data_IF_330713035010
#
_entry.id   IF_330713035010
#
_cell.length_a   1.000
_cell.length_b   1.000
_cell.length_c   1.000
_cell.angle_alpha   90.00
_cell.angle_beta   90.00
_cell.angle_gamma   90.00
#
_symmetry.space_group_name_H-M   'P 1'
#
loop_
_entity.id
_entity.type
_entity.pdbx_description
1 polymer ?
#
# COMPACT_ATOMS: atom_id res chain seq x y z
N UNK A 1 3.38 17.49 7.50
CA UNK A 1 3.21 18.06 8.57
C UNK A 1 1.48 17.89 7.99
N UNK A 2 0.73 16.72 8.24
CA UNK A 2 -0.63 16.56 7.81
C UNK A 2 -2.13 17.05 9.13
N UNK A 3 -1.98 18.43 8.78
CA UNK A 3 -3.19 18.67 10.12
C UNK A 3 -3.93 17.78 9.98
N UNK A 4 -4.60 17.26 10.97
CA UNK A 4 -5.68 16.50 11.23
C UNK A 4 -6.41 17.67 11.71
N UNK A 5 -7.83 17.56 11.12
CA UNK A 5 -8.93 18.96 11.66
C UNK A 5 -10.21 17.92 12.40
N UNK A 6 -10.20 17.95 13.97
CA UNK A 6 -10.83 17.25 14.75
C UNK A 6 -11.84 18.12 14.80
N UNK A 7 -13.06 17.59 14.77
CA UNK A 7 -14.31 18.28 15.31
C UNK A 7 -14.87 17.77 16.83
N UNK A 8 -15.04 18.78 17.88
CA UNK A 8 -15.15 18.63 18.66
C UNK A 8 -16.78 19.36 19.00
N UNK A 9 -18.21 18.40 19.40
CA UNK A 9 -19.29 19.05 19.90
C UNK A 9 -18.71 19.14 21.12
N UNK A 10 -18.81 20.47 21.43
CA UNK A 10 -18.96 20.30 23.08
C UNK A 10 -20.63 20.77 23.81
N UNK A 11 -21.04 19.53 24.46
CA UNK A 11 -22.75 19.35 25.13
C UNK A 11 -22.29 20.02 26.63
N UNK A 12 -22.57 21.38 27.08
CA UNK A 12 -22.58 21.49 28.52
C UNK A 12 -23.51 20.61 29.69
N UNK A 13 -23.25 19.37 30.20
CA UNK A 13 -24.46 19.17 31.07
C UNK A 13 -24.37 19.74 32.04
N UNK A 14 -26.04 20.85 32.14
CA UNK A 14 -26.49 21.12 33.80
C UNK A 14 -27.75 21.11 33.57
N UNK A 15 -28.43 20.51 34.68
CA UNK A 15 -29.88 20.13 34.91
C UNK A 15 -30.90 21.43 34.98
N UNK A 16 -31.51 21.71 33.60
CA UNK A 16 -32.43 22.70 33.75
C UNK A 16 -32.71 22.58 32.17
N UNK A 17 -34.26 21.87 31.75
CA UNK A 17 -34.75 21.94 30.16
C UNK A 17 -34.92 23.75 29.52
N UNK A 18 -33.93 24.09 29.37
CA UNK A 18 -34.45 25.50 28.74
C UNK A 18 -33.64 25.02 27.29
N UNK A 19 -34.70 25.29 26.13
CA UNK A 19 -33.36 25.56 24.41
C UNK A 19 -33.08 26.80 24.39
N UNK A 20 -31.80 26.98 24.82
CA UNK A 20 -31.03 28.37 24.19
C UNK A 20 -30.31 27.80 23.15
N UNK A 21 -30.20 28.66 22.25
CA UNK A 21 -30.28 28.31 20.55
C UNK A 21 -28.69 27.77 20.47
N UNK A 22 -28.88 27.09 19.29
CA UNK A 22 -27.70 26.46 19.09
C UNK A 22 -26.16 27.96 18.81
N UNK A 23 -25.01 27.47 19.12
CA UNK A 23 -23.68 28.29 18.80
C UNK A 23 -23.21 26.79 18.78
N UNK A 24 -22.27 26.48 17.64
CA UNK A 24 -21.49 25.58 17.17
C UNK A 24 -20.67 26.91 16.92
N UNK A 25 -18.97 26.76 17.39
CA UNK A 25 -17.78 28.08 17.38
C UNK A 25 -16.83 26.95 16.47
N UNK A 26 -16.69 27.24 15.79
CA UNK A 26 -15.28 27.04 15.02
C UNK A 26 -13.88 27.16 15.12
N UNK A 27 -12.89 26.90 15.95
CA UNK A 27 -11.72 27.10 15.98
C UNK A 27 -10.93 26.31 15.69
N UNK A 28 -9.88 26.73 15.07
CA UNK A 28 -8.74 26.39 13.53
C UNK A 28 -7.72 26.91 13.76
N UNK A 29 -6.76 26.12 14.44
CA UNK A 29 -5.34 26.74 14.65
C UNK A 29 -4.13 27.00 13.50
N UNK A 30 -4.38 27.56 12.34
CA UNK A 30 -3.72 28.08 11.61
C UNK A 30 -4.32 29.30 11.49
N UNK A 31 -2.05 30.18 11.62
CA UNK A 31 -2.38 31.69 10.86
C UNK A 31 -2.59 32.36 9.72
N UNK A 32 -3.24 31.54 8.67
CA UNK A 32 -3.24 31.97 7.27
C UNK A 32 -4.51 31.64 6.71
N UNK A 33 -5.50 31.45 7.16
CA UNK A 33 -6.84 31.31 7.00
C UNK A 33 -7.95 32.43 7.17
N UNK A 34 -7.62 33.74 8.17
CA UNK A 34 -8.97 34.81 8.45
C UNK A 34 -9.22 35.50 6.95
N UNK A 35 -10.18 34.56 5.82
CA UNK A 35 -10.96 35.69 5.12
C UNK A 35 -11.89 34.68 4.86
N UNK A 36 -12.90 34.02 5.34
CA UNK A 36 -13.96 33.50 5.12
C UNK A 36 -15.33 33.89 5.85
N UNK A 37 -15.99 34.38 5.37
CA UNK A 37 -16.58 35.50 6.40
C UNK A 37 -17.51 34.45 6.89
N UNK A 38 -18.11 34.73 8.25
CA UNK A 38 -19.74 33.76 8.94
C UNK A 38 -20.74 33.27 8.08
N UNK A 39 -21.26 32.10 7.63
CA UNK A 39 -22.50 31.80 7.17
C UNK A 39 -23.71 31.92 7.92
N UNK A 40 -23.83 33.05 8.39
CA UNK A 40 -25.08 33.02 9.16
C UNK A 40 -26.35 32.40 8.60
N UNK A 41 -26.79 30.85 8.82
CA UNK A 41 -28.51 30.53 8.36
C UNK A 41 -29.47 31.41 9.24
N UNK A 42 -30.18 32.11 8.53
CA UNK A 42 -31.16 32.39 9.18
C UNK A 42 -32.40 32.00 8.79
N UNK A 43 -32.96 30.28 9.46
CA UNK A 43 -34.12 30.28 9.00
C UNK A 43 -35.14 31.36 9.74
N UNK A 44 -35.99 31.84 8.57
CA UNK A 44 -37.40 32.91 8.72
C UNK A 44 -38.33 32.09 8.97
N UNK A 45 -39.28 32.52 10.23
CA UNK A 45 -40.58 31.61 11.02
C UNK A 45 -41.58 32.36 10.11
N UNK A 46 -42.48 31.57 10.16
CA UNK A 46 -44.04 31.63 9.88
C UNK A 46 -44.23 32.31 8.22
N UNK A 47 -44.51 31.82 7.42
CA UNK A 47 -45.76 31.77 6.48
C UNK A 47 -46.98 30.60 6.46
N UNK A 48 -47.91 31.30 7.01
CA UNK A 48 -49.11 30.34 7.47
C UNK A 48 -49.46 30.57 5.82
N UNK A 49 -49.67 29.51 5.62
CA UNK A 49 -50.31 29.03 3.92
C UNK A 49 -51.39 28.52 4.22
N UNK A 50 -52.55 28.91 3.70
CA UNK A 50 -53.90 28.43 3.83
C UNK A 50 -54.17 27.13 3.27
N UNK A 51 -54.52 26.03 3.69
CA UNK A 51 -55.17 24.54 3.17
C UNK A 51 -56.22 25.30 2.64
N UNK A 52 -56.69 25.23 1.05
CA UNK A 52 -57.22 25.26 -0.02
C UNK A 52 -57.43 23.71 -0.18
N UNK A 53 -58.51 22.84 0.38
CA UNK A 53 -58.91 21.92 -0.35
C UNK A 53 -58.91 21.59 -1.78
N UNK A 54 -58.49 20.95 -2.32
CA UNK A 54 -57.84 20.40 -3.49
C UNK A 54 -58.00 18.57 -3.62
N UNK A 55 -59.31 18.35 -4.09
CA UNK A 55 -59.73 16.81 -4.40
C UNK A 55 -59.01 15.80 -3.82
N UNK A 56 -59.22 14.91 -3.09
CA UNK A 56 -58.76 13.81 -2.46
C UNK A 56 -58.91 12.67 -3.76
N UNK A 57 -57.54 13.08 -4.48
CA UNK A 57 -57.27 12.04 -5.25
C UNK A 57 -56.68 10.52 -4.10
N UNK A 58 -57.80 9.61 -4.13
CA UNK A 58 -57.29 8.24 -3.26
C UNK A 58 -55.40 8.35 -3.19
N UNK A 59 -54.70 8.56 -2.37
CA UNK A 59 -53.45 8.19 -2.06
C UNK A 59 -53.61 6.69 -1.51
N UNK A 60 -53.14 5.77 -2.40
CA UNK A 60 -52.73 4.75 -2.58
C UNK A 60 -51.51 4.13 -1.56
N UNK A 61 -51.83 4.09 -0.05
CA UNK A 61 -51.02 3.82 0.50
C UNK A 61 -50.65 2.54 0.70
N UNK A 62 -48.45 2.23 0.80
CA UNK A 62 -48.41 1.31 0.65
C UNK A 62 -49.01 0.02 1.79
N UNK A 63 -48.67 -1.12 1.32
CA UNK A 63 -49.31 -1.93 2.41
C UNK A 63 -47.90 -2.18 2.77
N UNK A 64 -47.80 -2.68 4.52
CA UNK A 64 -46.51 -3.22 4.98
C UNK A 64 -45.94 -4.55 4.30
N UNK A 65 -46.94 -5.42 3.55
CA UNK A 65 -46.86 -6.78 3.16
C UNK A 65 -45.61 -6.24 1.78
N UNK A 66 -46.08 -5.26 0.98
CA UNK A 66 -45.31 -4.79 -0.11
C UNK A 66 -44.11 -4.34 0.06
N UNK A 67 -43.82 -3.37 1.02
CA UNK A 67 -42.56 -3.01 1.51
C UNK A 67 -41.36 -4.11 1.84
N UNK A 68 -42.19 -5.03 2.40
CA UNK A 68 -41.34 -6.15 2.94
C UNK A 68 -40.66 -7.15 2.14
N UNK A 69 -41.85 -7.13 1.23
CA UNK A 69 -41.13 -8.01 -0.16
C UNK A 69 -40.39 -7.10 -0.84
N UNK A 70 -40.76 -6.35 -1.29
CA UNK A 70 -39.58 -5.14 -1.09
C UNK A 70 -37.80 -5.38 -0.95
N UNK A 71 -37.85 -4.91 0.45
CA UNK A 71 -36.97 -5.14 1.31
C UNK A 71 -36.11 -6.73 1.02
N UNK A 72 -36.72 -7.55 1.31
CA UNK A 72 -36.62 -9.40 0.91
C UNK A 72 -35.90 -9.17 -0.19
N UNK A 73 -36.49 -8.49 -1.74
CA UNK A 73 -35.89 -8.86 -2.92
C UNK A 73 -34.50 -8.05 -3.29
N UNK A 74 -34.49 -6.98 -2.62
CA UNK A 74 -33.17 -6.40 -2.60
C UNK A 74 -32.18 -7.10 -1.75
N UNK A 75 -32.54 -7.68 0.01
CA UNK A 75 -31.60 -8.28 0.46
C UNK A 75 -30.63 -9.22 -0.51
N UNK A 76 -31.88 -10.03 -1.44
CA UNK A 76 -31.30 -11.43 -2.40
C UNK A 76 -30.50 -10.75 -3.08
N UNK A 77 -30.45 -9.82 -4.00
CA UNK A 77 -29.94 -9.13 -4.76
C UNK A 77 -28.57 -8.36 -4.22
N UNK A 78 -28.57 -7.98 -2.90
CA UNK A 78 -27.16 -7.52 -2.42
C UNK A 78 -26.18 -8.67 -1.69
N UNK A 79 -26.85 -9.60 -1.56
CA UNK A 79 -26.10 -10.89 -1.04
C UNK A 79 -25.40 -11.68 -2.38
N UNK A 80 -25.58 -11.72 -3.78
CA UNK A 80 -25.41 -11.92 -4.70
C UNK A 80 -23.80 -10.97 -5.37
N UNK A 81 -24.95 -9.63 -5.17
CA UNK A 81 -24.14 -8.56 -5.91
C UNK A 81 -22.41 -8.12 -4.59
N UNK A 82 -22.57 -8.47 -3.42
CA UNK A 82 -21.04 -8.29 -2.39
C UNK A 82 -20.26 -8.87 -2.87
N UNK A 83 -19.75 -10.26 -2.82
CA UNK A 83 -18.60 -11.01 -3.40
C UNK A 83 -18.21 -11.01 -4.80
N UNK A 84 -19.22 -10.74 -5.65
CA UNK A 84 -18.88 -9.96 -7.20
C UNK A 84 -17.96 -8.28 -7.05
N UNK A 85 -18.39 -7.36 -6.49
CA UNK A 85 -17.89 -6.56 -6.09
C UNK A 85 -16.47 -6.73 -5.31
N UNK A 86 -16.93 -7.52 -4.21
CA UNK A 86 -15.57 -7.74 -3.53
C UNK A 86 -14.02 -8.04 -4.46
N UNK A 87 -14.08 -8.68 -5.54
CA UNK A 87 -13.90 -9.41 -6.36
C UNK A 87 -12.95 -8.60 -7.69
N UNK A 88 -14.38 -7.82 -8.10
CA UNK A 88 -13.63 -6.27 -8.70
C UNK A 88 -13.23 -5.80 -8.31
N UNK A 89 -13.26 -5.01 -6.81
CA UNK A 89 -11.99 -4.27 -6.14
C UNK A 89 -10.38 -4.65 -6.07
N UNK A 90 -10.62 -6.11 -5.64
CA UNK A 90 -9.41 -6.82 -5.27
C UNK A 90 -8.61 -6.17 -6.93
N UNK A 91 -9.51 -6.67 -8.02
CA UNK A 91 -8.87 -6.87 -9.49
C UNK A 91 -8.06 -5.75 -9.41
N UNK A 92 -9.04 -4.76 -8.78
CA UNK A 92 -8.56 -3.23 -9.19
C UNK A 92 -7.16 -2.60 -8.82
N UNK A 93 -6.90 -3.11 -7.08
CA UNK A 93 -5.78 -3.18 -6.70
C UNK A 93 -4.84 -4.02 -7.11
N UNK A 94 -5.03 -5.14 -8.00
CA UNK A 94 -4.01 -5.79 -8.40
C UNK A 94 -3.45 -5.10 -9.67
N UNK A 95 -4.63 -4.32 -10.25
CA UNK A 95 -3.86 -3.49 -11.64
C UNK A 95 -2.92 -2.73 -11.04
N UNK A 96 -3.40 -1.85 -9.77
CA UNK A 96 -2.71 -0.99 -9.70
C UNK A 96 -1.30 -0.93 -9.34
N UNK A 97 -0.85 -2.20 -8.29
CA UNK A 97 0.37 -2.39 -8.01
C UNK A 97 1.42 -3.16 -9.23
N UNK A 98 0.31 -3.92 -10.04
CA UNK A 98 1.56 -4.52 -10.95
C UNK A 98 1.58 -2.97 -11.80
N UNK A 99 0.68 -2.22 -12.16
CA UNK A 99 1.39 -0.55 -12.82
C UNK A 99 2.31 -0.04 -11.84
N UNK A 100 2.32 -0.03 -10.55
CA UNK A 100 3.83 0.68 -9.68
C UNK A 100 4.73 0.10 -9.75
N UNK A 101 4.95 -1.52 -10.31
CA UNK A 101 5.96 -2.27 -10.58
C UNK A 101 6.57 -2.05 -11.68
N UNK A 102 5.69 -1.97 -12.71
CA UNK A 102 5.77 -1.27 -13.85
C UNK A 102 6.63 0.02 -14.30
N UNK A 103 5.90 0.88 -13.27
CA UNK A 103 7.08 1.90 -13.30
C UNK A 103 8.51 2.34 -12.83
N UNK A 104 8.30 1.01 -11.86
CA UNK A 104 9.73 0.93 -10.91
C UNK A 104 10.67 -0.35 -12.61
N UNK A 105 9.80 -0.88 -13.27
CA UNK A 105 10.58 -1.67 -14.36
C UNK A 105 11.16 -0.22 -15.42
N UNK A 106 10.42 0.02 -15.76
CA UNK A 106 10.71 1.51 -16.62
C UNK A 106 11.93 2.78 -16.11
N UNK A 107 11.96 3.04 -14.75
CA UNK A 107 12.55 3.34 -14.46
C UNK A 107 14.27 2.90 -14.13
N UNK A 108 14.29 1.22 -13.40
CA UNK A 108 15.08 0.89 -14.15
C UNK A 108 16.06 0.74 -15.21
N UNK A 109 14.49 0.61 -16.45
CA UNK A 109 15.79 0.96 -17.42
C UNK A 109 16.20 1.69 -17.82
N UNK A 110 15.57 3.37 -17.71
CA UNK A 110 16.43 4.47 -17.50
C UNK A 110 17.39 4.62 -17.26
N UNK A 111 17.68 3.90 -15.83
CA UNK A 111 18.72 4.39 -15.17
C UNK A 111 19.84 3.21 -15.76
N UNK A 112 19.09 2.23 -16.10
CA UNK A 112 20.62 1.33 -16.48
C UNK A 112 20.93 1.87 -17.89
N UNK A 113 19.93 2.68 -18.39
CA UNK A 113 20.46 3.14 -20.26
C UNK A 113 21.99 4.24 -19.50
N UNK A 114 21.44 5.21 -18.65
CA UNK A 114 22.35 6.38 -18.08
C UNK A 114 23.53 6.12 -16.97
N UNK A 115 23.74 4.48 -16.69
CA UNK A 115 24.33 4.00 -16.08
C UNK A 115 25.39 2.45 -16.27
N UNK A 116 25.84 2.65 -17.75
CA UNK A 116 26.56 1.98 -18.86
C UNK A 116 25.77 0.37 -19.07
N UNK A 117 24.79 0.59 -18.38
CA UNK A 117 24.19 -1.24 -18.61
C UNK A 117 24.13 -1.59 -17.28
N UNK A 118 24.63 -1.01 -16.21
CA UNK A 118 24.54 -1.48 -14.60
C UNK A 118 23.51 -1.89 -14.22
N UNK A 119 23.12 -2.12 -13.55
CA UNK A 119 22.45 -2.28 -11.92
C UNK A 119 22.65 -1.69 -11.00
N UNK A 120 21.59 -1.56 -9.90
CA UNK A 120 21.79 -0.37 -9.07
C UNK A 120 22.57 -1.24 -7.77
N UNK A 121 23.17 -0.77 -6.56
CA UNK A 121 24.14 -1.44 -5.54
C UNK A 121 22.79 -2.14 -4.67
N UNK A 122 23.08 -2.92 -3.53
CA UNK A 122 21.67 -2.81 -2.72
C UNK A 122 21.77 -1.68 -1.11
N UNK A 123 23.04 -1.46 -1.53
CA UNK A 123 23.44 -0.63 -0.18
C UNK A 123 24.23 0.63 -0.76
N UNK A 124 24.34 1.32 -0.80
CA UNK A 124 25.88 2.80 -1.27
C UNK A 124 26.12 3.13 0.46
N UNK A 125 26.02 4.53 0.17
CA UNK A 125 26.55 5.62 1.13
C UNK A 125 26.26 5.16 2.60
N UNK A 126 27.05 5.46 3.57
CA UNK A 126 26.30 5.49 4.87
C UNK A 126 26.42 6.84 5.24
N UNK A 127 25.72 7.69 5.65
CA UNK A 127 25.63 8.53 5.95
C UNK A 127 25.87 8.81 7.65
N UNK A 128 25.71 9.97 8.45
CA UNK A 128 26.04 9.86 10.00
C UNK A 128 25.01 8.90 10.59
N UNK A 129 23.60 9.13 10.48
CA UNK A 129 22.77 8.92 11.58
C UNK A 129 21.96 7.91 10.12
N UNK A 130 22.38 7.66 9.19
CA UNK A 130 21.12 6.15 8.54
C UNK A 130 21.96 5.53 7.22
N UNK A 131 21.02 5.15 6.75
CA UNK A 131 21.61 4.32 5.81
C UNK A 131 21.54 4.36 4.32
N UNK A 132 21.75 4.45 3.51
CA UNK A 132 21.15 4.63 1.65
C UNK A 132 21.27 3.08 1.28
N UNK A 133 19.68 2.61 0.54
CA UNK A 133 19.39 1.44 0.19
C UNK A 133 18.92 1.75 -0.96
N UNK A 134 19.04 1.38 -1.96
CA UNK A 134 18.46 1.08 -3.16
C UNK A 134 16.81 1.84 -3.41
N UNK A 135 16.03 1.54 -2.41
CA UNK A 135 14.56 2.74 -2.18
C UNK A 135 14.76 3.65 -1.76
N UNK A 136 15.52 4.33 -1.04
CA UNK A 136 15.75 5.67 0.14
C UNK A 136 16.62 5.37 1.01
N UNK A 137 16.76 6.33 1.58
CA UNK A 137 18.01 6.57 2.93
C UNK A 137 16.70 6.29 4.07
N UNK A 138 17.10 5.36 5.15
CA UNK A 138 16.67 5.14 6.28
C UNK A 138 17.53 5.42 7.36
N UNK A 139 17.13 6.35 8.54
CA UNK A 139 17.62 6.27 9.87
C UNK A 139 17.98 5.16 10.57
N UNK A 140 19.15 4.69 10.92
CA UNK A 140 19.68 4.30 12.27
C UNK A 140 18.91 4.57 13.57
N UNK A 141 18.41 3.78 13.92
CA UNK A 141 17.45 3.91 15.25
C UNK A 141 16.24 2.62 15.59
N UNK A 142 15.55 3.09 16.37
CA UNK A 142 14.07 2.09 17.04
C UNK A 142 13.42 1.96 15.59
N UNK A 143 13.19 0.48 15.36
CA UNK A 143 12.10 0.62 13.96
C UNK A 143 10.77 0.87 14.70
N UNK A 144 9.87 1.40 13.58
CA UNK A 144 8.78 2.19 13.96
C UNK A 144 8.68 3.15 14.35
N UNK A 145 9.82 4.60 14.55
CA UNK A 145 9.90 5.60 14.73
C UNK A 145 11.13 6.33 13.66
N UNK A 146 11.82 5.29 12.89
CA UNK A 146 13.44 5.94 11.79
C UNK A 146 12.30 6.75 10.73
N UNK A 147 13.30 7.78 10.43
CA UNK A 147 12.84 8.65 9.29
C UNK A 147 12.80 7.98 7.83
N UNK A 148 12.09 7.70 7.08
CA UNK A 148 12.54 7.54 5.76
C UNK A 148 12.47 8.61 4.63
N UNK A 149 13.48 8.80 3.86
CA UNK A 149 13.36 9.42 2.77
C UNK A 149 13.49 8.68 1.03
N UNK A 150 12.65 8.65 0.28
CA UNK A 150 12.90 8.00 -0.72
C UNK A 150 13.36 8.56 -2.09
N UNK A 151 13.60 9.99 -1.93
CA UNK A 151 14.49 10.83 -2.53
C UNK A 151 15.64 10.55 -3.12
N UNK A 152 16.36 9.44 -1.71
CA UNK A 152 17.91 9.26 -1.75
C UNK A 152 17.87 7.76 -2.45
N UNK A 153 16.80 7.17 -3.23
CA UNK A 153 16.92 5.91 -3.66
C UNK A 153 16.94 6.20 -5.19
N UNK A 154 17.70 4.98 -5.55
CA UNK A 154 18.66 4.78 -6.66
C UNK A 154 17.42 5.06 -8.17
N UNK A 155 16.19 4.84 -8.22
CA UNK A 155 15.34 4.78 -9.11
C UNK A 155 14.40 6.06 -8.76
N UNK A 156 14.76 7.10 -7.66
CA UNK A 156 13.69 8.29 -7.50
C UNK A 156 13.47 8.96 -8.85
N UNK A 157 15.20 9.49 -9.18
CA UNK A 157 14.53 10.86 -10.11
C UNK A 157 13.79 10.20 -11.45
N UNK A 158 14.00 8.49 -11.66
CA UNK A 158 13.02 8.09 -12.96
C UNK A 158 12.12 7.68 -12.64
N UNK A 159 11.39 7.88 -11.51
CA UNK A 159 10.24 7.51 -10.94
C UNK A 159 9.02 8.94 -11.05
N UNK A 160 7.94 9.05 -11.86
CA UNK A 160 7.30 9.95 -12.09
C UNK A 160 5.62 9.93 -11.11
N UNK A 161 5.63 10.93 -9.90
CA UNK A 161 4.99 11.01 -9.54
C UNK A 161 4.86 10.15 -8.06
N UNK A 162 4.35 10.04 -6.96
CA UNK A 162 4.45 9.94 -5.26
C UNK A 162 3.51 8.66 -5.25
N UNK A 163 3.91 7.70 -4.31
CA UNK A 163 3.00 6.92 -3.36
C UNK A 163 3.01 5.66 -4.49
N UNK A 164 4.01 5.32 -5.28
CA UNK A 164 4.21 4.17 -5.84
C UNK A 164 4.99 3.44 -5.08
N UNK A 165 5.40 3.78 -3.91
CA UNK A 165 6.96 3.03 -3.16
C UNK A 165 6.11 1.91 -2.58
N UNK A 166 4.67 1.99 -2.04
CA UNK A 166 3.98 1.12 -1.41
C UNK A 166 2.85 -0.12 -2.19
N UNK A 167 2.57 -1.42 -2.64
CA UNK A 167 1.44 -1.24 -2.82
C UNK A 167 0.37 -1.61 -2.31
N UNK A 168 -0.79 -1.03 -2.50
CA UNK A 168 -1.78 -0.52 -1.57
C UNK A 168 -2.62 -2.10 -1.13
N UNK A 169 -1.67 -3.55 -1.72
CA UNK A 169 -2.54 -4.71 -0.83
C UNK A 169 -1.24 -4.83 -0.02
N UNK A 170 -0.20 -4.13 0.67
CA UNK A 170 0.55 -4.35 1.47
C UNK A 170 -0.03 -4.01 2.92
N UNK A 171 -1.23 -4.67 3.92
CA UNK A 171 -1.58 -4.57 4.77
C UNK A 171 -0.83 -4.20 6.26
N UNK A 172 0.05 -3.25 5.93
CA UNK A 172 0.60 -2.63 6.54
C UNK A 172 -0.03 -1.89 8.22
N UNK A 173 -1.14 -1.64 7.86
CA UNK A 173 -1.92 -1.29 9.23
C UNK A 173 -2.68 -1.87 10.18
N UNK A 174 -2.02 -3.14 9.87
CA UNK A 174 -2.38 -4.29 10.60
C UNK A 174 -1.38 -4.82 11.75
N UNK A 175 -1.96 -5.14 13.28
CA UNK A 175 -1.56 -5.55 14.34
C UNK A 175 -0.22 -5.87 14.49
N UNK A 176 -0.19 -7.32 13.20
CA UNK A 176 1.15 -7.55 13.13
C UNK A 176 1.75 -7.86 12.41
N UNK A 177 1.81 -6.24 12.03
CA UNK A 177 2.72 -5.67 11.12
C UNK A 177 3.85 -4.66 11.33
N UNK A 178 4.81 -5.33 11.47
CA UNK A 178 5.93 -4.26 12.37
C UNK A 178 6.67 -3.46 11.23
N UNK A 179 5.96 -2.39 11.69
CA UNK A 179 7.24 -0.97 10.57
C UNK A 179 8.69 -0.55 10.93
N UNK A 180 9.02 -0.50 9.68
CA UNK A 180 10.36 0.04 9.83
C UNK A 180 10.74 1.34 9.73
N UNK A 181 9.96 2.04 9.45
CA UNK A 181 9.87 3.38 9.71
C UNK A 181 8.60 4.27 9.81
N UNK A 182 8.55 5.46 10.35
CA UNK A 182 7.57 6.06 11.04
C UNK A 182 6.48 6.23 9.50
N UNK A 183 5.63 4.84 9.15
CA UNK A 183 4.88 4.42 8.26
C UNK A 183 5.31 3.35 7.68
N UNK A 184 4.87 2.92 6.44
CA UNK A 184 5.31 1.74 5.42
C UNK A 184 6.88 2.53 5.01
N UNK A 185 7.73 1.95 4.67
CA UNK A 185 9.24 2.57 3.82
C UNK A 185 9.14 2.02 2.94
N UNK A 186 8.84 0.50 2.36
CA UNK A 186 8.75 -0.17 1.32
C UNK A 186 8.01 -1.30 1.10
N UNK A 187 7.17 -1.47 -0.27
CA UNK A 187 6.63 -2.47 -0.32
C UNK A 187 7.11 -3.64 -0.85
N UNK A 188 8.55 -3.93 -1.72
CA UNK A 188 8.77 -4.21 -2.81
C UNK A 188 10.64 -4.67 -2.77
N UNK A 189 10.73 -6.03 -2.86
CA UNK A 189 12.21 -6.19 -2.83
C UNK A 189 12.72 -6.19 -4.05
N UNK A 190 14.06 -6.07 -4.14
CA UNK A 190 15.05 -6.08 -5.39
C UNK A 190 16.27 -7.62 -4.89
N UNK A 191 16.40 -8.10 -6.39
CA UNK A 191 16.83 -8.77 -6.65
C UNK A 191 18.13 -8.65 -6.31
N UNK A 192 18.75 -9.69 -5.08
CA UNK A 192 19.99 -9.46 -4.72
C UNK A 192 21.03 -10.07 -4.98
N UNK A 193 21.03 -10.47 -6.27
CA UNK A 193 21.50 -11.17 -7.36
C UNK A 193 21.78 -10.02 -8.05
N UNK A 194 21.44 -9.31 -8.91
CA UNK A 194 21.43 -8.26 -9.76
C UNK A 194 22.24 -7.12 -8.62
N UNK A 195 22.12 -6.70 -7.18
CA UNK A 195 22.71 -5.98 -6.71
C UNK A 195 24.43 -6.82 -6.49
N UNK A 196 24.47 -7.52 -6.84
CA UNK A 196 25.72 -8.39 -6.70
C UNK A 196 25.79 -8.69 -4.98
N UNK A 197 24.78 -9.31 -4.52
CA UNK A 197 24.61 -9.43 -3.00
C UNK A 197 24.52 -8.26 -1.96
N UNK A 198 24.62 -8.02 -1.32
CA UNK A 198 24.59 -6.74 0.05
C UNK A 198 25.32 -5.78 -0.33
N UNK A 199 26.89 -5.83 -0.67
CA UNK A 199 27.90 -5.52 -0.50
C UNK A 199 28.85 -5.26 -1.58
N UNK A 200 28.03 -6.30 -3.06
CA UNK A 200 28.76 -6.58 -4.04
C UNK A 200 28.74 -5.64 -5.13
N UNK A 201 29.50 -5.83 -6.04
CA UNK A 201 29.16 -4.84 -7.50
C UNK A 201 28.06 -5.35 -8.59
N UNK A 202 27.17 -4.44 -8.78
CA UNK A 202 25.98 -4.48 -9.51
C UNK A 202 26.55 -5.01 -10.87
N UNK A 203 25.75 -6.32 -11.28
CA UNK A 203 26.09 -6.81 -12.64
C UNK A 203 25.46 -5.88 -13.73
N UNK A 204 26.19 -6.88 -14.73
CA UNK A 204 25.87 -5.84 -16.13
C UNK A 204 24.21 -6.09 -16.54
N UNK A 205 23.55 -5.80 -16.97
CA UNK A 205 22.09 -6.04 -17.27
C UNK A 205 22.45 -7.44 -18.60
N UNK A 206 23.20 -6.24 -19.69
CA UNK A 206 23.58 -6.97 -20.87
C UNK A 206 24.36 -8.92 -20.58
N UNK A 207 24.90 -9.08 -19.34
CA UNK A 207 24.91 -10.21 -18.88
C UNK A 207 24.14 -11.36 -18.90
N UNK A 208 22.73 -10.85 -18.73
CA UNK A 208 21.66 -11.60 -18.07
C UNK A 208 21.02 -12.69 -19.27
N UNK A 209 21.18 -14.07 -18.84
CA UNK A 209 21.12 -14.64 -20.08
C UNK A 209 19.22 -14.64 -20.34
N UNK A 210 18.75 -14.87 -19.69
CA UNK A 210 17.27 -14.61 -19.65
C UNK A 210 16.73 -13.54 -19.33
N UNK A 211 16.71 -12.12 -19.55
CA UNK A 211 15.84 -10.83 -19.36
C UNK A 211 14.48 -10.91 -18.79
N UNK A 212 13.27 -12.09 -19.98
CA UNK A 212 12.05 -11.95 -19.14
C UNK A 212 11.42 -13.09 -18.24
N UNK A 213 12.65 -13.74 -18.19
CA UNK A 213 12.53 -14.32 -16.78
C UNK A 213 13.22 -14.30 -15.53
N UNK A 214 14.69 -13.68 -15.20
CA UNK A 214 15.05 -13.00 -14.57
C UNK A 214 14.24 -12.13 -13.57
N UNK A 215 13.71 -11.90 -12.73
CA UNK A 215 13.03 -11.03 -11.72
C UNK A 215 14.03 -10.17 -11.07
N UNK A 216 14.09 -8.42 -11.44
CA UNK A 216 14.26 -7.28 -11.16
C UNK A 216 13.42 -7.29 -9.87
N UNK A 217 12.82 -7.02 -9.28
CA UNK A 217 11.73 -6.21 -8.56
C UNK A 217 10.64 -7.13 -7.96
N UNK A 218 9.93 -7.69 -7.12
CA UNK A 218 9.10 -8.08 -6.39
C UNK A 218 8.31 -7.53 -5.38
N UNK A 219 7.09 -7.94 -5.18
CA UNK A 219 6.37 -7.70 -3.76
C UNK A 219 7.58 -8.67 -2.71
N UNK A 220 7.60 -8.27 -1.87
CA UNK A 220 8.68 -8.76 -0.42
C UNK A 220 8.11 -8.20 0.75
N UNK A 221 8.47 -9.15 1.77
CA UNK A 221 8.09 -9.41 3.26
C UNK A 221 8.75 -10.44 3.69
N UNK A 222 8.76 -10.29 5.34
CA UNK A 222 9.58 -11.06 5.67
C UNK A 222 8.17 -11.38 6.86
N UNK A 223 8.66 -12.56 7.89
CA UNK A 223 8.22 -12.99 8.65
C UNK A 223 9.43 -13.45 9.96
N UNK A 224 8.93 -11.79 11.02
CA UNK A 224 10.24 -11.47 11.88
C UNK A 224 9.49 -12.64 13.27
N UNK A 225 10.40 -12.81 13.55
CA UNK A 225 10.49 -13.65 14.95
C UNK A 225 11.59 -13.71 16.41
N UNK A 226 12.06 -12.58 16.30
CA UNK A 226 13.54 -12.73 16.75
C UNK A 226 13.96 -11.48 17.38
N UNK A 227 13.25 -9.96 16.43
CA UNK A 227 13.20 -8.75 16.46
C UNK A 227 12.42 -7.75 17.43
N UNK A 228 11.98 -7.38 18.85
CA UNK A 228 11.17 -6.91 19.40
C UNK A 228 10.27 -6.04 18.38
N UNK A 229 9.01 -5.63 18.44
CA UNK A 229 8.12 -6.05 19.11
C UNK A 229 7.73 -7.64 18.82
N UNK A 230 8.21 -8.40 17.59
CA UNK A 230 8.36 -9.52 17.57
C UNK A 230 9.28 -10.49 18.14
N UNK A 231 8.16 -11.69 17.93
CA UNK A 231 8.80 -12.69 19.12
C UNK A 231 8.69 -14.08 18.44
N UNK A 232 9.09 -15.46 19.09
CA UNK A 232 8.53 -16.44 18.42
C UNK A 232 7.33 -16.93 19.03
N UNK A 233 7.08 -16.39 19.60
CA UNK A 233 5.38 -16.58 20.11
C UNK A 233 4.09 -15.22 19.99
N UNK A 234 5.20 -14.18 19.33
CA UNK A 234 4.40 -13.70 18.71
C UNK A 234 4.86 -13.03 17.30
N UNK A 235 4.53 -13.98 16.01
CA UNK A 235 5.51 -13.92 14.74
C UNK A 235 5.25 -12.23 14.35
N UNK A 236 5.77 -11.72 13.19
CA UNK A 236 4.83 -10.16 12.67
C UNK A 236 5.79 -10.17 11.30
N UNK A 237 4.82 -10.09 10.76
CA UNK A 237 5.18 -9.61 8.81
C UNK A 237 6.20 -8.19 9.14
N UNK A 238 7.22 -8.06 8.55
CA UNK A 238 7.71 -6.67 8.44
C UNK A 238 7.84 -6.61 6.78
N UNK A 239 8.37 -5.17 6.64
CA UNK A 239 8.84 -4.53 5.26
C UNK A 239 10.30 -5.86 5.03
N UNK A 240 10.63 -5.73 3.74
CA UNK A 240 11.68 -6.35 3.63
C UNK A 240 12.26 -6.18 2.33
N UNK A 241 13.26 -5.68 1.46
CA UNK A 241 14.33 -4.82 1.02
C UNK A 241 14.33 -5.86 -0.23
N UNK A 242 15.12 -7.02 -0.30
CA UNK A 242 15.36 -7.88 -1.25
C UNK A 242 14.70 -8.92 -1.80
N UNK A 243 14.57 -9.97 -2.67
CA UNK A 243 14.71 -11.49 -2.73
C UNK A 243 16.03 -12.09 -3.55
N UNK A 244 15.71 -13.17 -3.14
CA UNK A 244 17.03 -14.09 -3.24
C UNK A 244 16.02 -15.91 -3.28
N UNK A 245 16.66 -16.57 -3.78
CA UNK A 245 16.43 -18.00 -3.87
C UNK A 245 16.95 -18.74 -2.21
N UNK A 246 17.29 -18.10 -1.23
CA UNK A 246 17.96 -18.60 0.01
C UNK A 246 16.60 -18.37 0.93
N UNK A 247 16.30 -16.66 1.24
CA UNK A 247 15.17 -16.86 2.28
C UNK A 247 13.77 -16.54 2.19
N UNK A 248 13.10 -16.52 2.86
CA UNK A 248 11.57 -16.26 2.35
C UNK A 248 11.29 -14.81 2.33
N UNK A 249 11.35 -14.77 1.22
CA UNK A 249 11.43 -12.99 1.54
C UNK A 249 10.66 -11.91 0.52
N UNK A 250 9.40 -13.28 -0.34
CA UNK A 250 8.64 -12.80 -1.09
C UNK A 250 7.40 -12.93 -0.55
N UNK A 251 6.05 -11.90 -1.10
CA UNK A 251 4.88 -12.00 -0.73
C UNK A 251 4.22 -11.67 -1.59
N UNK A 252 3.11 -13.08 -1.51
CA UNK A 252 2.14 -13.34 -2.91
C UNK A 252 0.49 -12.80 -2.17
N UNK A 253 1.03 -11.39 -2.36
CA UNK A 253 -0.47 -11.03 -1.31
C UNK A 253 -1.61 -10.68 -2.54
N UNK A 254 -1.15 -10.78 -3.88
CA UNK A 254 -2.33 -10.93 -5.13
C UNK A 254 -3.03 -12.07 -5.02
N UNK A 255 -4.17 -12.61 -3.88
CA UNK A 255 -4.92 -14.08 -4.27
C UNK A 255 -3.76 -15.22 -4.44
N UNK A 256 -2.41 -15.14 -3.59
CA UNK A 256 -1.45 -16.16 -3.84
C UNK A 256 -0.57 -15.97 -4.70
N UNK A 257 -0.40 -14.66 -5.07
CA UNK A 257 0.13 -14.55 -6.40
C UNK A 257 1.18 -13.05 -5.91
N UNK A 258 2.23 -13.29 -6.08
CA UNK A 258 3.47 -12.15 -5.95
C UNK A 258 3.43 -11.43 -7.40
N UNK A 259 3.29 -9.79 -7.23
CA UNK A 259 3.99 -9.19 -8.64
C UNK A 259 5.48 -8.82 -8.65
N UNK A 260 5.98 -9.29 -10.10
CA UNK A 260 6.92 -9.28 -10.35
C UNK A 260 7.34 -8.89 -11.65
N UNK A 261 7.89 -7.71 -11.69
CA UNK A 261 8.71 -6.93 -12.67
C UNK A 261 10.28 -7.60 -13.08
N UNK A 262 10.38 -8.35 -14.33
CA UNK A 262 11.17 -9.01 -15.04
C UNK A 262 12.68 -7.99 -15.45
N UNK A 263 14.03 -8.35 -15.53
CA UNK A 263 14.80 -7.62 -16.17
C UNK A 263 14.57 -6.88 -17.90
N UNK A 264 13.07 -7.48 -18.38
CA UNK A 264 13.00 -6.76 -19.92
C UNK A 264 11.93 -5.93 -19.41
N UNK A 265 11.60 -5.85 -18.20
CA UNK A 265 10.56 -4.91 -17.91
C UNK A 265 9.19 -5.21 -17.96
N UNK A 266 9.11 -6.02 -18.15
CA UNK A 266 7.39 -7.20 -18.30
C UNK A 266 7.30 -7.10 -16.57
N UNK A 267 5.95 -7.29 -16.45
CA UNK A 267 5.09 -7.32 -15.38
C UNK A 267 4.07 -8.70 -15.25
N UNK A 268 4.29 -9.66 -14.71
CA UNK A 268 3.38 -10.77 -13.97
C UNK A 268 2.62 -11.04 -12.81
N UNK A 269 2.00 -11.47 -12.26
CA UNK A 269 1.38 -12.19 -11.11
C UNK A 269 2.36 -13.71 -10.69
N UNK A 270 2.93 -13.98 -10.05
CA UNK A 270 3.72 -15.33 -9.85
C UNK A 270 2.88 -15.89 -8.55
N UNK A 271 3.64 -17.19 -8.70
CA UNK A 271 3.40 -18.29 -7.66
C UNK A 271 4.56 -18.47 -7.28
N UNK A 272 4.19 -18.77 -5.40
CA UNK A 272 5.28 -19.25 -4.67
C UNK A 272 6.25 -20.51 -5.27
N UNK A 273 7.33 -20.68 -5.06
CA UNK A 273 8.55 -21.75 -5.08
C UNK A 273 7.71 -22.70 -4.50
N UNK A 274 7.25 -24.38 -5.06
CA UNK A 274 6.59 -25.18 -4.18
C UNK A 274 7.35 -25.34 -2.53
N UNK A 275 6.39 -25.77 -1.44
CA UNK A 275 7.16 -25.71 0.07
C UNK A 275 7.75 -24.46 0.33
N UNK A 276 8.01 -23.72 -0.20
CA UNK A 276 8.41 -22.46 0.46
C UNK A 276 7.36 -21.24 1.02
N UNK A 277 6.61 -21.36 1.39
CA UNK A 277 6.11 -20.57 2.44
C UNK A 277 6.72 -20.91 3.87
N UNK A 278 6.03 -19.46 4.60
CA UNK A 278 7.08 -19.70 5.83
C UNK A 278 5.52 -20.57 6.63
N UNK A 279 6.38 -21.19 7.62
CA UNK A 279 5.29 -22.29 8.28
C UNK A 279 5.09 -21.39 9.55
N UNK A 280 5.87 -20.54 9.32
CA UNK A 280 6.06 -19.01 10.91
C UNK A 280 4.60 -18.65 10.93
N UNK A 281 4.56 -18.34 9.34
CA UNK A 281 2.90 -17.51 9.43
C UNK A 281 2.21 -18.01 7.99
N UNK A 282 1.63 -19.05 7.82
CA UNK A 282 1.72 -19.98 6.56
C UNK A 282 0.22 -19.26 6.09
N UNK A 283 -0.58 -18.44 6.99
CA UNK A 283 -1.54 -17.86 5.79
C UNK A 283 -1.35 -16.54 5.71
N UNK A 284 -0.04 -15.93 5.65
CA UNK A 284 0.14 -14.67 5.03
C UNK A 284 0.95 -15.11 3.76
N UNK A 285 0.68 -15.83 3.33
CA UNK A 285 1.62 -16.45 2.45
C UNK A 285 2.93 -15.62 1.92
N UNK A 286 3.64 -15.70 2.65
CA UNK A 286 5.21 -15.20 2.59
C UNK A 286 5.57 -16.16 2.07
N UNK A 287 6.91 -16.47 1.67
CA UNK A 287 7.53 -17.88 0.66
C UNK A 287 8.56 -16.93 -0.13
N UNK A 288 8.86 -17.82 -1.21
CA UNK A 288 10.58 -17.33 -2.20
C UNK A 288 9.64 -17.62 -3.17
N UNK A 289 10.28 -16.99 -4.16
CA UNK A 289 10.15 -17.09 -5.82
C UNK A 289 10.66 -18.40 -5.99
N UNK A 290 10.42 -19.24 -7.50
CA UNK A 290 11.36 -19.51 -7.78
C UNK A 290 12.65 -19.43 -8.18
N UNK A 291 13.80 -20.28 -8.10
CA UNK A 291 15.00 -19.90 -8.01
C UNK A 291 15.77 -19.42 -9.34
N UNK A 292 15.41 -20.34 -10.38
CA UNK A 292 15.51 -19.95 -11.69
C UNK A 292 15.16 -18.66 -12.01
N UNK A 293 13.90 -17.82 -11.19
CA UNK A 293 13.98 -16.48 -11.32
C UNK A 293 14.75 -15.40 -11.10
N UNK A 294 15.04 -15.76 -10.14
CA UNK A 294 16.22 -14.98 -9.01
C UNK A 294 17.83 -15.21 -9.38
N UNK A 295 18.21 -16.15 -10.05
CA UNK A 295 19.51 -16.76 -10.02
C UNK A 295 20.04 -16.57 -11.61
N UNK A 296 21.34 -15.64 -11.86
CA UNK A 296 21.59 -15.88 -13.60
C UNK A 296 22.33 -17.69 -14.34
N UNK A 297 21.43 -17.75 -14.70
CA UNK A 297 22.02 -19.20 -15.59
C UNK A 297 23.62 -18.24 -16.60
N UNK A 298 24.76 -18.31 -15.95
CA UNK A 298 25.52 -18.01 -16.47
C UNK A 298 25.47 -18.80 -18.00
N UNK A 299 25.49 -17.80 -19.12
CA UNK A 299 26.00 -18.30 -19.90
C UNK A 299 27.32 -18.51 -19.95
N UNK A 300 27.83 -20.19 -20.17
CA UNK A 300 29.01 -20.76 -19.99
C UNK A 300 29.74 -20.08 -21.14
N UNK A 301 30.31 -19.01 -21.23
CA UNK A 301 31.33 -18.74 -21.96
C UNK A 301 33.14 -19.22 -21.59
N UNK A 302 32.69 -20.70 -22.07
CA UNK A 302 34.30 -20.70 -22.52
C UNK A 302 35.28 -20.16 -22.40
N UNK A 303 36.18 -21.05 -21.47
CA UNK A 303 37.76 -20.86 -21.46
C UNK A 303 38.41 -21.12 -22.52
N UNK A 304 38.91 -19.95 -23.09
CA UNK A 304 39.81 -19.77 -24.14
C UNK A 304 41.12 -18.81 -23.66
#
# INVERSE_FOLDING_TARGET
>A
MTGSCRVRAIFETGNRWRLSRNRASFLCDSPTLNRLGEISFTASPDSVMSDKGTKSGSEQGFSMVELLVIMAIIAIVMMLLLPALQRAKNKGLDIVCMSNLMQFGKAGHMYWGDNDGRAFPYRDEQLEDGDVYWFGWLQRGAEGERRFDTTKGALHQYIVGTGVEVCPRLDFINDRFKLKATGAAYGYGYNLHLAGGMNGSPVLISSLASPSTTAFLADAAQVNTFQAPASKEKPMIEEFYYVNSREKTAHFRHSEKGCVVFGDGSVSLNEFAEGSIDNRMPNQSIGRLPSEMLEMNRTAETDY
#
